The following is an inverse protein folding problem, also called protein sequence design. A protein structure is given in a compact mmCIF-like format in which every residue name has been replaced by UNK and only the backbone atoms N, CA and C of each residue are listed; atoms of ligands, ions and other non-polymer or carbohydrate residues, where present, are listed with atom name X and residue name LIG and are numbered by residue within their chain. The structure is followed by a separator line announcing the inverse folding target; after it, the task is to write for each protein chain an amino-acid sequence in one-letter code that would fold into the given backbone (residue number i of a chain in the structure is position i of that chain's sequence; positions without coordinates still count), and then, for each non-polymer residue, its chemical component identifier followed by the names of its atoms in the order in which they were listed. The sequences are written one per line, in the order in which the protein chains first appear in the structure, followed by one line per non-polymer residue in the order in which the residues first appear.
data_IF_965082157934
#
_entry.id   IF_965082157934
#
_cell.length_a   1.000
_cell.length_b   1.000
_cell.length_c   1.000
_cell.angle_alpha   90.00
_cell.angle_beta   90.00
_cell.angle_gamma   90.00
#
_symmetry.space_group_name_H-M   'P 1'
#
loop_
_entity.id
_entity.type
_entity.pdbx_description
1 polymer ?
#
# COMPACT_ATOMS: atom_id res chain seq x y z
N UNK A 1 -0.66 -14.97 -1.82
CA UNK A 1 -0.63 -13.66 -2.41
C UNK A 1 0.28 -12.75 -2.18
N UNK A 2 1.49 -12.07 -2.74
CA UNK A 2 1.73 -10.97 -2.33
C UNK A 2 1.47 -9.11 -3.11
N UNK A 3 1.11 -8.30 -1.81
CA UNK A 3 0.32 -7.36 -1.84
C UNK A 3 1.38 -5.93 -1.85
N UNK A 4 1.66 -5.08 -2.64
CA UNK A 4 2.19 -3.58 -2.43
C UNK A 4 0.76 -2.80 -2.00
N UNK A 5 1.38 -2.10 -0.81
CA UNK A 5 0.35 -0.98 -0.31
C UNK A 5 1.55 0.31 -0.70
N UNK A 6 0.80 1.53 -1.46
CA UNK A 6 1.43 2.54 -1.45
C UNK A 6 1.16 3.43 -0.11
N UNK A 7 1.61 4.43 0.03
CA UNK A 7 0.68 5.21 0.65
C UNK A 7 0.51 4.66 2.50
N UNK A 8 1.65 3.26 2.38
CA UNK A 8 1.38 2.86 3.73
C UNK A 8 1.37 3.55 5.03
N UNK A 9 2.05 4.44 5.23
CA UNK A 9 2.00 4.86 6.42
C UNK A 9 0.75 6.45 6.14
N UNK A 10 -0.37 6.37 5.61
CA UNK A 10 -0.97 7.30 5.87
C UNK A 10 -2.07 6.89 6.65
N UNK A 11 -3.35 7.31 6.93
CA UNK A 11 -4.30 6.88 7.57
C UNK A 11 -5.22 5.40 7.46
N UNK A 12 -5.24 5.30 6.18
CA UNK A 12 -5.81 4.38 5.76
C UNK A 12 -5.02 3.26 5.41
N UNK A 13 -3.75 3.89 4.88
CA UNK A 13 -2.59 2.44 4.99
C UNK A 13 -2.12 1.95 5.80
N UNK A 14 -2.35 2.43 6.99
CA UNK A 14 -1.73 2.16 8.40
C UNK A 14 -2.66 1.12 8.58
N UNK A 15 -3.95 1.32 8.57
CA UNK A 15 -5.23 0.90 8.86
C UNK A 15 -5.26 -0.77 8.32
N UNK A 16 -4.89 -0.66 6.86
CA UNK A 16 -5.19 -1.48 6.24
C UNK A 16 -4.40 -2.91 6.27
N UNK A 17 -2.42 -2.06 6.22
CA UNK A 17 -1.57 -2.62 6.57
C UNK A 17 -1.30 -4.08 7.76
N UNK A 18 -2.07 -3.02 8.88
CA UNK A 18 -2.39 -3.99 9.91
C UNK A 18 -3.39 -5.00 9.63
N UNK A 19 -4.70 -4.87 8.98
CA UNK A 19 -5.84 -5.72 9.05
C UNK A 19 -5.18 -7.04 7.77
N UNK A 20 -4.14 -6.55 6.74
CA UNK A 20 -3.50 -7.66 6.37
C UNK A 20 -2.60 -8.62 6.63
N UNK A 21 -1.53 -7.56 7.45
CA UNK A 21 -1.26 -8.60 8.50
C UNK A 21 -1.46 -9.78 9.83
N UNK A 22 -2.95 -9.19 10.26
CA UNK A 22 -3.81 -9.75 10.89
C UNK A 22 -4.38 -10.86 10.48
N UNK A 23 -4.94 -10.82 8.97
CA UNK A 23 -5.20 -12.26 7.78
C UNK A 23 -3.41 -12.86 7.88
N UNK A 24 -2.66 -12.98 7.53
CA UNK A 24 -1.39 -13.20 7.20
C UNK A 24 -1.03 -14.13 8.64
N UNK A 25 -1.14 -13.31 9.40
CA UNK A 25 -0.65 -13.97 11.08
C UNK A 25 -1.99 -14.83 11.97
N UNK A 26 -2.79 -15.01 11.01
CA UNK A 26 -4.35 -16.27 11.38
C UNK A 26 -4.86 -15.26 12.35
N UNK A 27 -4.38 -14.11 12.90
CA UNK A 27 -5.69 -13.07 13.81
C UNK A 27 -6.76 -13.09 13.64
N UNK A 28 -6.82 -12.60 12.04
CA UNK A 28 -7.84 -12.26 11.29
C UNK A 28 -8.24 -13.83 10.24
N UNK A 29 -9.59 -14.59 11.53
CA UNK A 29 -9.53 -16.13 10.49
C UNK A 29 -11.26 -15.55 9.21
N UNK A 30 -11.73 -14.53 9.13
CA UNK A 30 -12.85 -13.80 8.85
C UNK A 30 -12.81 -14.15 7.33
N UNK A 31 -11.93 -14.14 6.60
CA UNK A 31 -11.65 -14.57 4.96
C UNK A 31 -10.80 -15.32 4.59
N UNK A 32 -11.63 -16.89 4.73
CA UNK A 32 -10.51 -18.57 4.74
C UNK A 32 -9.80 -18.24 3.34
N UNK A 33 -10.80 -17.88 2.64
CA UNK A 33 -10.11 -18.08 1.24
C UNK A 33 -8.59 -16.83 0.73
N UNK A 34 -8.76 -16.32 1.64
CA UNK A 34 -7.64 -15.49 1.33
C UNK A 34 -6.52 -15.35 1.86
N UNK A 35 -5.20 -16.03 1.30
CA UNK A 35 -3.89 -16.51 1.15
C UNK A 35 -2.81 -15.62 1.74
N UNK A 36 -2.13 -14.61 2.25
CA UNK A 36 -1.63 -13.30 2.22
C UNK A 36 -0.34 -14.08 2.53
N UNK A 37 0.98 -13.88 1.82
CA UNK A 37 2.24 -14.38 1.52
C UNK A 37 3.26 -12.83 2.28
N UNK A 38 3.37 -11.88 1.69
CA UNK A 38 3.99 -11.21 1.91
C UNK A 38 3.33 -9.61 1.56
N UNK A 39 3.77 -8.76 2.53
CA UNK A 39 2.92 -7.42 2.18
C UNK A 39 4.06 -6.59 2.02
N UNK A 40 4.07 -5.92 1.37
CA UNK A 40 5.08 -4.28 1.15
C UNK A 40 4.68 -3.12 0.94
N UNK A 41 5.07 -2.54 1.90
CA UNK A 41 5.13 -1.14 2.71
C UNK A 41 5.79 -0.12 1.42
N UNK A 42 5.52 0.66 0.89
CA UNK A 42 5.74 1.90 0.55
C UNK A 42 4.91 3.22 0.79
N UNK A 43 6.44 4.04 0.81
CA UNK A 43 5.76 5.26 1.65
C UNK A 43 6.97 6.36 1.42
N UNK A 44 6.83 7.46 2.33
CA UNK A 44 8.01 8.35 1.73
C UNK A 44 9.05 8.68 2.28
N UNK A 45 9.67 7.45 3.30
CA UNK A 45 10.56 7.27 3.62
C UNK A 45 11.37 5.86 2.96
N UNK A 46 10.73 5.07 1.37
CA UNK A 46 10.88 4.21 1.26
C UNK A 46 11.87 4.57 -0.36
N UNK A 47 12.72 3.95 -1.17
CA UNK A 47 13.31 4.12 -2.07
C UNK A 47 12.55 4.01 -3.06
N UNK A 48 12.95 4.58 -4.38
CA UNK A 48 12.17 4.49 -5.83
C UNK A 48 12.56 2.91 -6.35
N UNK A 49 14.16 2.40 -5.99
CA UNK A 49 14.55 0.84 -6.01
C UNK A 49 14.10 -0.84 -4.94
N UNK A 50 13.28 0.31 -4.17
CA UNK A 50 12.36 -0.35 -3.77
C UNK A 50 10.63 -0.62 -4.10
N UNK A 51 10.71 0.49 -4.88
CA UNK A 51 9.10 0.20 -5.45
C UNK A 51 9.48 -0.36 -6.76
N UNK A 52 10.57 -0.45 -7.54
CA UNK A 52 10.88 -1.22 -8.56
C UNK A 52 10.80 -2.79 -8.17
N UNK A 53 11.32 -3.31 -6.65
CA UNK A 53 11.83 -4.45 -6.54
C UNK A 53 10.01 -5.09 -6.31
N UNK A 54 9.70 -4.17 -5.29
CA UNK A 54 8.11 -4.12 -5.08
C UNK A 54 6.92 -4.91 -6.21
N UNK A 55 7.32 -3.79 -6.92
CA UNK A 55 6.11 -4.09 -8.12
C UNK A 55 6.33 -5.65 -8.78
N UNK A 56 7.77 -5.97 -9.42
CA UNK A 56 8.30 -7.25 -9.40
C UNK A 56 7.21 -8.24 -8.73
N UNK A 57 7.05 -8.34 -8.03
CA UNK A 57 6.79 -9.46 -6.57
C UNK A 57 5.92 -9.12 -6.13
N UNK A 58 4.71 -7.91 -6.20
CA UNK A 58 3.55 -8.26 -5.77
C UNK A 58 2.46 -8.70 -7.44
N UNK A 59 1.48 -9.55 -6.83
CA UNK A 59 0.12 -10.16 -7.48
C UNK A 59 -0.88 -9.20 -7.57
N UNK A 60 -0.67 -8.19 -6.69
CA UNK A 60 -1.89 -7.15 -6.77
C UNK A 60 -1.27 -5.74 -5.68
N UNK A 61 -1.57 -4.74 -6.20
CA UNK A 61 -1.05 -3.55 -5.88
C UNK A 61 -2.28 -2.32 -5.33
N UNK A 62 -2.45 -1.94 -4.02
CA UNK A 62 -3.37 -0.80 -3.44
C UNK A 62 -2.66 0.35 -3.60
N UNK A 63 -2.91 1.08 -4.34
CA UNK A 63 -2.06 2.77 -4.69
C UNK A 63 -3.32 3.70 -3.36
N UNK A 64 -2.67 3.85 -2.25
CA UNK A 64 -3.11 4.54 -1.86
C UNK A 64 -2.25 6.12 -1.20
N UNK A 65 -0.98 5.79 -2.00
CA UNK A 65 -0.59 7.31 -2.45
C UNK A 65 -1.35 8.40 -2.91
N UNK A 66 -1.36 9.21 -2.59
CA UNK A 66 -2.34 10.51 -2.79
C UNK A 66 -1.66 12.24 -2.34
N UNK A 67 -1.47 13.03 -3.11
CA UNK A 67 -1.49 14.37 -2.86
C UNK A 67 -2.81 14.73 -2.00
N UNK A 68 -1.95 15.94 -1.12
CA UNK A 68 -2.99 16.77 -0.39
C UNK A 68 -4.04 17.21 -1.28
N UNK A 69 -5.59 17.64 -1.07
CA UNK A 69 -6.35 18.36 -1.92
C UNK A 69 -5.69 19.64 -2.27
N UNK A 70 -5.43 19.67 -3.59
CA UNK A 70 -4.96 21.22 -4.42
C UNK A 70 -5.66 21.99 -3.90
N UNK A 71 -5.69 22.95 -3.37
CA UNK A 71 -6.22 24.46 -2.76
C UNK A 71 -6.20 25.17 -5.01
N UNK A 72 -5.88 24.94 -5.39
CA UNK A 72 -5.94 25.48 -7.06
C UNK A 72 -6.53 24.28 -7.98
N UNK A 73 -6.84 24.08 -8.81
CA UNK A 73 -6.94 23.07 -10.00
C UNK A 73 -5.64 22.75 -10.45
N UNK A 74 -4.39 23.18 -11.08
CA UNK A 74 -3.42 23.20 -11.06
C UNK A 74 -2.37 22.32 -10.66
N UNK A 75 -2.62 22.21 -8.98
CA UNK A 75 -1.75 21.49 -7.73
C UNK A 75 -1.70 20.06 -8.22
N UNK A 76 -3.53 19.35 -9.00
CA UNK A 76 -3.27 18.09 -9.09
C UNK A 76 -2.64 17.95 -9.75
N UNK A 77 -2.15 18.39 -11.14
CA UNK A 77 -0.97 17.59 -11.98
C UNK A 77 0.63 17.56 -11.32
N UNK A 78 0.75 17.99 -10.27
CA UNK A 78 2.33 18.09 -9.64
C UNK A 78 2.28 17.45 -8.91
N UNK A 79 1.44 16.81 -8.07
CA UNK A 79 1.63 16.29 -6.81
C UNK A 79 1.81 14.59 -7.35
N UNK A 80 0.61 14.44 -8.20
CA UNK A 80 0.71 12.96 -8.67
C UNK A 80 1.67 12.31 -10.23
N UNK A 81 2.56 12.90 -10.19
CA UNK A 81 3.63 12.87 -11.40
C UNK A 81 5.28 12.66 -10.56
#
# INVERSE_FOLDING_TARGET
MNILVTGAKGMVGTALCNNLKNIRDGKNKTRPALNIEEIYEYDLNSTPEELDKYCRKADFVVNLAGVNPPEHPEDFMTGNS
#
